data_IF_695663218836
#
_entry.id   IF_695663218836
#
_cell.length_a   1.000
_cell.length_b   1.000
_cell.length_c   1.000
_cell.angle_alpha   90.00
_cell.angle_beta   90.00
_cell.angle_gamma   90.00
#
_symmetry.space_group_name_H-M   'P 1'
#
loop_
_entity.id
_entity.type
_entity.pdbx_description
1 polymer ?
#
# COMPACT_ATOMS: atom_id res chain seq x y z
N UNK A 1 -12.47 -15.99 9.20
CA UNK A 1 -12.32 -14.64 9.70
C UNK A 1 -13.40 -13.81 9.76
N UNK A 2 -13.31 -13.31 10.61
CA UNK A 2 -14.01 -11.93 10.96
C UNK A 2 -13.44 -11.26 10.36
N UNK A 3 -14.18 -9.64 10.62
CA UNK A 3 -13.39 -8.52 10.15
C UNK A 3 -12.31 -8.21 10.69
N UNK A 4 -12.56 -8.13 12.42
CA UNK A 4 -11.65 -8.04 13.07
C UNK A 4 -10.22 -8.87 13.60
N UNK A 5 -10.27 -10.01 12.95
CA UNK A 5 -8.46 -10.85 12.90
C UNK A 5 -8.19 -10.48 11.39
N UNK A 6 -9.15 -9.80 10.42
CA UNK A 6 -8.39 -9.55 9.31
C UNK A 6 -7.52 -8.43 9.50
N UNK A 7 -8.10 -7.24 10.20
CA UNK A 7 -7.70 -6.22 10.76
C UNK A 7 -6.30 -6.42 11.62
N UNK A 8 -6.48 -7.12 12.88
CA UNK A 8 -5.41 -7.03 13.55
C UNK A 8 -4.13 -8.19 12.57
N UNK A 9 -4.49 -9.09 12.03
CA UNK A 9 -3.44 -9.76 10.53
C UNK A 9 -3.01 -8.72 9.95
N UNK A 10 -3.21 -8.12 9.59
CA UNK A 10 -3.26 -7.16 8.49
C UNK A 10 -2.23 -5.87 9.65
N UNK A 11 -2.43 -5.80 11.01
CA UNK A 11 -1.47 -4.66 11.51
C UNK A 11 -0.16 -5.78 11.99
N UNK A 12 -0.15 -7.02 12.06
CA UNK A 12 0.68 -7.44 12.50
C UNK A 12 1.42 -7.90 11.49
N UNK A 13 1.31 -8.33 10.25
CA UNK A 13 1.79 -8.06 8.86
C UNK A 13 2.94 -6.88 8.83
N UNK A 14 2.27 -5.65 8.55
CA UNK A 14 2.90 -4.85 8.39
C UNK A 14 3.69 -4.08 9.24
N UNK A 15 3.05 -3.80 10.52
CA UNK A 15 3.76 -3.36 12.16
C UNK A 15 4.86 -4.00 12.30
N UNK A 16 5.05 -5.27 12.23
CA UNK A 16 6.35 -5.94 13.01
C UNK A 16 6.72 -7.48 12.10
N UNK A 17 6.21 -8.05 11.29
CA UNK A 17 6.48 -9.23 10.57
C UNK A 17 7.11 -8.48 9.82
N UNK A 18 6.66 -7.48 8.28
CA UNK A 18 7.17 -7.09 7.44
C UNK A 18 8.68 -6.35 7.97
N UNK A 19 8.33 -5.42 8.63
CA UNK A 19 9.38 -4.58 8.99
C UNK A 19 10.90 -5.01 9.25
N UNK A 20 10.53 -5.86 10.08
CA UNK A 20 12.00 -6.74 10.04
C UNK A 20 12.87 -7.60 8.77
N UNK A 21 11.81 -7.91 8.49
CA UNK A 21 12.40 -8.83 7.29
C UNK A 21 12.55 -7.68 5.74
N UNK A 22 11.60 -7.07 5.42
CA UNK A 22 11.86 -5.65 4.28
C UNK A 22 12.07 -4.37 4.33
N UNK A 23 12.03 -4.05 5.73
CA UNK A 23 12.61 -2.91 5.59
C UNK A 23 11.83 -1.33 6.09
N UNK A 24 12.04 -0.55 5.93
CA UNK A 24 10.98 0.45 5.76
C UNK A 24 10.09 0.43 4.36
N UNK A 25 8.72 0.38 4.66
CA UNK A 25 8.07 0.72 2.97
C UNK A 25 8.01 2.13 2.65
N UNK A 26 8.51 2.69 3.32
CA UNK A 26 8.81 4.19 2.52
C UNK A 26 9.67 4.04 1.64
N UNK A 27 10.81 3.86 1.99
CA UNK A 27 12.27 4.24 1.52
C UNK A 27 11.85 2.55 0.15
N UNK A 28 11.49 2.18 0.44
CA UNK A 28 11.17 1.16 -0.88
C UNK A 28 10.17 1.51 -2.05
N UNK A 29 8.87 2.52 -1.12
CA UNK A 29 8.24 2.22 -2.50
C UNK A 29 8.23 3.35 -3.07
N UNK A 30 9.47 4.61 -2.41
CA UNK A 30 9.92 6.03 -3.05
C UNK A 30 10.65 5.04 -4.36
N UNK A 31 11.41 3.68 -4.04
CA UNK A 31 12.33 3.99 -5.30
C UNK A 31 11.36 2.90 -6.44
N UNK A 32 10.52 2.28 -6.15
CA UNK A 32 9.55 1.54 -6.96
C UNK A 32 8.53 2.71 -7.99
N UNK A 33 8.43 3.75 -6.89
CA UNK A 33 7.45 5.07 -7.85
C UNK A 33 8.18 5.92 -8.62
N UNK A 34 9.96 5.83 -8.33
CA UNK A 34 10.75 6.28 -9.74
C UNK A 34 10.48 5.31 -10.98
N UNK A 35 11.25 4.08 -10.59
CA UNK A 35 11.08 3.05 -12.01
C UNK A 35 9.61 3.09 -12.62
N UNK A 36 8.68 3.39 -11.81
CA UNK A 36 7.33 3.09 -12.41
C UNK A 36 6.73 4.76 -13.17
N UNK A 37 7.24 5.99 -12.67
CA UNK A 37 7.22 6.48 -13.42
C UNK A 37 8.09 6.80 -14.48
N UNK A 38 9.04 6.36 -14.54
CA UNK A 38 9.89 6.21 -15.81
C UNK A 38 9.16 5.73 -17.07
N UNK A 39 8.80 4.64 -16.31
CA UNK A 39 7.91 3.43 -17.41
C UNK A 39 6.84 3.97 -17.91
N UNK A 40 5.86 5.00 -17.09
CA UNK A 40 5.03 5.04 -17.30
C UNK A 40 4.99 6.26 -18.30
N UNK A 41 5.92 7.42 -17.92
CA UNK A 41 6.08 8.33 -18.97
C UNK A 41 6.52 7.82 -20.32
N UNK A 42 7.74 7.19 -20.40
CA UNK A 42 7.55 6.37 -21.50
C UNK A 42 7.25 6.06 -22.20
N UNK A 43 5.89 5.26 -21.78
CA UNK A 43 4.63 4.25 -22.67
C UNK A 43 3.97 5.40 -23.18
N UNK A 44 3.42 6.68 -22.02
CA UNK A 44 2.52 7.43 -22.62
C UNK A 44 2.96 8.53 -23.30
N UNK A 45 4.04 8.59 -23.46
CA UNK A 45 4.99 10.34 -23.90
C UNK A 45 4.45 11.39 -23.03
N UNK A 46 4.45 10.85 -22.08
CA UNK A 46 3.89 12.16 -20.79
C UNK A 46 4.56 12.31 -19.83
N UNK A 47 4.68 13.21 -19.12
CA UNK A 47 5.13 12.93 -17.43
C UNK A 47 4.40 12.82 -16.43
N UNK A 48 4.62 11.28 -16.45
CA UNK A 48 4.22 10.55 -15.04
C UNK A 48 5.15 10.88 -14.03
N UNK A 49 3.97 11.33 -12.87
CA UNK A 49 4.99 10.95 -11.49
C UNK A 49 4.08 10.47 -10.41
N UNK A 50 4.70 9.29 -10.11
CA UNK A 50 4.09 8.70 -8.84
C UNK A 50 4.97 8.85 -7.51
N UNK A 51 4.24 8.71 -6.08
CA UNK A 51 4.83 8.65 -5.31
C UNK A 51 4.53 7.22 -4.41
N UNK A 52 5.67 6.98 -3.30
CA UNK A 52 5.18 5.98 -2.83
C UNK A 52 3.84 5.56 -2.04
N UNK A 53 3.02 6.68 -1.79
CA UNK A 53 1.47 6.22 -1.40
C UNK A 53 1.15 5.71 -2.95
N UNK A 54 1.07 6.38 -3.72
CA UNK A 54 1.14 5.89 -5.26
C UNK A 54 0.72 4.10 -5.26
N UNK A 55 2.01 3.70 -5.12
CA UNK A 55 2.55 2.74 -5.14
C UNK A 55 2.06 1.83 -4.29
N UNK A 56 1.77 2.32 -3.19
CA UNK A 56 1.11 1.32 -2.05
C UNK A 56 -0.48 1.21 -2.46
N UNK A 57 -1.15 2.22 -2.75
CA UNK A 57 -2.75 1.79 -3.41
C UNK A 57 -2.28 1.31 -4.64
N UNK A 58 -1.31 1.28 -5.58
CA UNK A 58 -1.52 0.62 -6.60
C UNK A 58 -1.43 -1.26 -6.23
N UNK A 59 -0.58 -1.62 -5.23
CA UNK A 59 -0.85 -2.61 -4.71
C UNK A 59 -1.70 -3.29 -4.09
N UNK A 60 -2.59 -2.27 -3.20
CA UNK A 60 -3.93 -2.70 -2.92
C UNK A 60 -4.92 -3.46 -3.93
N UNK A 61 -4.60 -2.33 -5.41
CA UNK A 61 -5.32 -2.67 -6.76
C UNK A 61 -5.50 -4.26 -7.01
N UNK A 62 -3.79 -4.25 -6.96
CA UNK A 62 -2.95 -6.01 -7.30
C UNK A 62 -4.13 -6.57 -6.35
N UNK A 63 -3.92 -6.29 -5.41
CA UNK A 63 -4.29 -7.76 -4.21
C UNK A 63 -5.61 -7.98 -4.47
N UNK A 64 -6.76 -6.79 -4.93
CA UNK A 64 -8.06 -6.75 -5.58
C UNK A 64 -7.81 -7.44 -6.15
N UNK A 65 -6.98 -7.46 -7.40
CA UNK A 65 -7.58 -8.47 -8.58
C UNK A 65 -7.27 -9.43 -7.78
N UNK A 66 -6.06 -9.95 -7.84
CA UNK A 66 -5.76 -11.58 -6.72
C UNK A 66 -7.13 -11.92 -6.57
N UNK A 67 -7.68 -11.63 -5.30
CA UNK A 67 -8.98 -11.84 -4.66
C UNK A 67 -9.69 -12.27 -5.33
N UNK A 68 -10.38 -11.72 -6.79
CA UNK A 68 -11.20 -11.80 -7.68
C UNK A 68 -11.15 -13.32 -7.66
N UNK A 69 -9.93 -13.75 -8.37
CA UNK A 69 -9.90 -14.69 -9.22
C UNK A 69 -9.83 -15.70 -8.15
N UNK A 70 -8.89 -15.46 -6.67
CA UNK A 70 -9.33 -16.87 -5.67
C UNK A 70 -9.85 -15.95 -4.62
N UNK A 71 -10.95 -16.13 -4.28
CA UNK A 71 -11.79 -14.90 -3.49
C UNK A 71 -11.82 -15.87 -1.77
N UNK A 72 -10.88 -17.27 -1.84
CA UNK A 72 -10.97 -18.28 -0.05
C UNK A 72 -9.62 -17.45 0.13
N UNK A 73 -8.73 -16.98 -0.64
CA UNK A 73 -6.76 -16.57 0.17
C UNK A 73 -7.19 -15.39 1.07
N UNK A 74 -7.08 -15.66 2.30
CA UNK A 74 -6.84 -14.44 2.64
C UNK A 74 -6.06 -13.69 2.95
N UNK A 75 -5.06 -13.80 2.07
CA UNK A 75 -3.67 -13.16 2.64
C UNK A 75 -3.96 -12.11 1.80
N UNK A 76 -4.78 -12.28 0.18
CA UNK A 76 -4.93 -11.19 -0.35
C UNK A 76 -5.52 -9.88 0.41
N UNK A 77 -6.83 -10.51 0.77
CA UNK A 77 -7.08 -9.61 2.00
C UNK A 77 -6.45 -9.00 3.00
N UNK A 78 -5.98 -9.33 3.54
CA UNK A 78 -4.82 -9.26 4.88
C UNK A 78 -3.79 -8.24 4.42
N UNK A 79 -3.05 -8.30 2.96
CA UNK A 79 -2.23 -7.68 2.20
C UNK A 79 -2.80 -6.43 1.88
N UNK A 80 -4.15 -6.23 1.03
CA UNK A 80 -4.81 -5.14 0.47
C UNK A 80 -4.86 -4.33 1.97
N UNK A 81 -5.38 -4.70 2.60
CA UNK A 81 -5.40 -3.78 3.81
C UNK A 81 -4.05 -3.18 4.57
N UNK A 82 -3.16 -4.06 4.27
CA UNK A 82 -1.96 -3.56 4.73
C UNK A 82 -1.36 -2.44 3.65
N UNK A 83 -1.34 -2.19 2.73
CA UNK A 83 -1.14 -1.83 1.44
C UNK A 83 -1.54 -0.44 1.73
N UNK A 84 -2.92 -0.24 2.01
CA UNK A 84 -3.63 0.71 2.48
C UNK A 84 -3.49 1.46 3.24
N UNK A 85 -3.31 0.62 4.57
CA UNK A 85 -3.20 1.33 5.56
C UNK A 85 -1.26 1.78 5.21
N UNK A 86 -0.41 1.39 4.87
CA UNK A 86 1.13 1.92 4.19
C UNK A 86 0.50 3.25 3.63
N UNK A 87 -0.88 3.37 2.30
CA UNK A 87 -0.53 4.48 1.97
C UNK A 87 -1.33 5.50 2.55
N UNK A 88 -1.97 5.49 3.32
CA UNK A 88 -2.37 6.30 4.07
C UNK A 88 -1.48 7.31 4.86
N UNK A 89 -0.65 6.40 5.41
CA UNK A 89 0.16 7.10 6.20
C UNK A 89 1.38 7.69 5.19
N UNK A 90 1.91 7.54 4.33
CA UNK A 90 2.72 8.14 3.46
C UNK A 90 2.00 9.15 2.93
N UNK A 91 1.04 9.48 2.82
CA UNK A 91 -0.07 10.22 2.36
C UNK A 91 0.43 11.78 3.81
N UNK A 92 0.42 11.16 4.66
CA UNK A 92 0.16 12.14 6.00
C UNK A 92 1.61 12.39 5.68
N UNK A 93 2.95 11.90 5.98
CA UNK A 93 4.04 12.21 5.71
C UNK A 93 4.27 13.13 4.58
N UNK A 94 3.59 13.24 3.56
CA UNK A 94 3.85 13.98 2.66
C UNK A 94 3.73 15.24 2.37
N UNK A 95 1.94 15.06 3.04
CA UNK A 95 1.26 16.91 3.45
C UNK A 95 1.62 16.84 4.49
N UNK A 96 2.60 16.67 5.42
CA UNK A 96 2.09 17.39 6.50
C UNK A 96 1.00 17.39 7.44
N UNK A 97 0.05 16.83 6.94
CA UNK A 97 -1.16 16.75 7.82
C UNK A 97 -1.86 15.58 8.10
N UNK A 98 -2.12 15.32 9.19
CA UNK A 98 -2.71 14.04 10.07
C UNK A 98 -3.67 14.08 10.64
N UNK A 99 -5.13 13.43 9.83
CA UNK A 99 -6.28 13.70 10.24
C UNK A 99 -6.61 13.29 11.52
N UNK A 100 -7.35 13.35 12.17
CA UNK A 100 -7.62 12.55 13.50
C UNK A 100 -9.17 11.59 13.41
N UNK A 101 -8.88 10.74 13.97
CA UNK A 101 -9.87 9.46 13.18
C UNK A 101 -11.27 10.20 14.28
N UNK A 102 -11.34 11.01 15.32
CA UNK A 102 -12.58 11.24 16.08
C UNK A 102 -13.13 13.02 14.93
N UNK A 103 -12.85 13.17 13.82
CA UNK A 103 -13.33 14.06 13.11
C UNK A 103 -14.70 13.70 11.77
N UNK A 104 -14.86 12.56 12.85
CA UNK A 104 -16.28 12.01 12.20
C UNK A 104 -17.30 12.65 12.98
#
# INVERSE_FOLDING_TARGET
MNRAEYLHLAEKTICRDRQDVHGNPENTFELIAQYWSTFLSAETNQTVTLCGADVAAMMALFKIARMQVNPFHHDNIVDGLGYLAISGELIGLLTGSDETLNDK
#
